data_IF_250882811407
#
_entry.id   IF_250882811407
#
_cell.length_a   1.000
_cell.length_b   1.000
_cell.length_c   1.000
_cell.angle_alpha   90.00
_cell.angle_beta   90.00
_cell.angle_gamma   90.00
#
_symmetry.space_group_name_H-M   'P 1'
#
loop_
_entity.id
_entity.type
_entity.pdbx_description
1 polymer ?
#
# COMPACT_ATOMS: atom_id res chain seq x y z
N UNK A 1 -13.94 11.18 -14.02
CA UNK A 1 -12.89 12.51 -14.16
C UNK A 1 -13.02 13.85 -13.72
N UNK A 2 -14.39 14.08 -12.82
CA UNK A 2 -14.53 15.34 -12.29
C UNK A 2 -14.22 15.41 -10.51
N UNK A 3 -13.90 14.37 -10.35
CA UNK A 3 -14.47 14.29 -8.57
C UNK A 3 -12.31 14.34 -8.32
N UNK A 4 -11.87 13.83 -8.91
CA UNK A 4 -10.19 14.09 -8.40
C UNK A 4 -9.85 15.59 -9.07
N UNK A 5 -10.17 16.25 -9.78
CA UNK A 5 -9.78 17.72 -9.86
C UNK A 5 -10.47 18.31 -8.59
N UNK A 6 -11.30 18.19 -8.17
CA UNK A 6 -12.03 18.85 -6.83
C UNK A 6 -11.25 18.54 -5.66
N UNK A 7 -10.48 17.43 -5.56
CA UNK A 7 -9.69 17.10 -4.57
C UNK A 7 -8.84 17.84 -4.28
N UNK A 8 -8.04 18.26 -5.68
CA UNK A 8 -6.45 18.87 -5.67
C UNK A 8 -7.10 20.53 -5.49
N UNK A 9 -8.07 21.01 -5.94
CA UNK A 9 -8.49 22.45 -5.76
C UNK A 9 -9.18 22.62 -4.65
N UNK A 10 -9.60 21.79 -3.74
CA UNK A 10 -9.74 21.95 -2.52
C UNK A 10 -8.48 21.67 -1.58
N UNK A 11 -7.00 21.11 -1.84
CA UNK A 11 -5.98 21.35 -1.20
C UNK A 11 -5.69 22.56 -1.64
N UNK A 12 -5.36 22.97 -2.47
CA UNK A 12 -4.51 24.24 -2.70
C UNK A 12 -5.57 25.38 -2.15
N UNK A 13 -7.16 25.18 -1.97
CA UNK A 13 -7.86 26.18 -1.72
C UNK A 13 -7.82 26.69 -0.09
N UNK A 14 -7.40 25.35 0.50
CA UNK A 14 -6.76 25.37 2.15
C UNK A 14 -5.43 25.70 2.07
N UNK A 15 -4.58 26.19 1.48
CA UNK A 15 -3.31 27.10 1.42
C UNK A 15 -3.36 28.01 1.67
N UNK A 16 -4.80 28.86 1.93
CA UNK A 16 -5.40 30.21 1.69
C UNK A 16 -5.61 30.16 3.76
N UNK A 17 -5.86 28.89 4.15
CA UNK A 17 -5.60 29.30 5.63
C UNK A 17 -4.53 28.92 6.44
N UNK A 18 -3.59 28.19 5.57
CA UNK A 18 -2.43 28.11 6.30
C UNK A 18 -1.37 29.05 6.72
N UNK A 19 -1.28 30.41 6.54
CA UNK A 19 -0.32 31.65 6.78
C UNK A 19 -0.62 31.85 8.90
N UNK A 20 -1.70 31.61 9.24
CA UNK A 20 -2.00 31.74 10.94
C UNK A 20 -1.55 30.72 11.84
N UNK A 21 -1.55 29.20 10.95
CA UNK A 21 -0.79 28.64 11.45
C UNK A 21 0.63 27.69 11.04
N UNK A 22 1.46 27.96 10.47
CA UNK A 22 2.61 28.83 9.87
C UNK A 22 3.47 29.60 11.20
N UNK A 23 2.83 30.56 11.71
CA UNK A 23 3.25 31.47 12.18
C UNK A 23 3.33 30.76 13.49
N UNK A 24 1.83 30.17 14.41
CA UNK A 24 2.06 29.53 15.49
C UNK A 24 3.41 28.18 15.86
N UNK A 25 3.54 27.95 14.73
CA UNK A 25 4.59 26.81 14.84
C UNK A 25 6.03 27.55 14.81
N UNK A 26 6.41 28.66 14.06
CA UNK A 26 7.28 29.05 13.79
C UNK A 26 7.45 30.16 15.52
N UNK A 27 6.71 29.81 16.33
CA UNK A 27 6.73 30.94 17.62
C UNK A 27 6.84 29.99 18.34
N UNK A 28 6.51 28.78 18.64
CA UNK A 28 6.49 27.73 19.25
C UNK A 28 7.53 26.75 19.10
N UNK A 29 8.07 26.48 18.27
CA UNK A 29 8.79 25.34 18.09
C UNK A 29 10.57 26.65 17.42
N UNK A 30 11.30 25.92 18.70
CA UNK A 30 12.62 26.53 18.24
C UNK A 30 13.44 26.37 17.46
N UNK A 31 14.08 27.29 16.26
CA UNK A 31 14.15 26.86 15.07
C UNK A 31 13.54 26.63 13.98
N UNK A 32 12.52 26.49 13.75
CA UNK A 32 11.34 25.91 12.92
C UNK A 32 11.80 26.88 11.59
N UNK A 33 11.39 27.97 12.04
CA UNK A 33 11.50 29.09 10.99
C UNK A 33 12.90 29.18 9.70
N UNK A 34 14.22 28.52 9.96
CA UNK A 34 14.94 28.68 9.81
C UNK A 34 15.78 27.13 9.13
N UNK A 35 14.70 26.26 9.82
CA UNK A 35 14.48 24.60 9.43
C UNK A 35 14.76 24.38 8.21
N UNK A 36 15.29 23.41 7.00
CA UNK A 36 14.59 22.89 6.16
C UNK A 36 13.39 22.22 6.04
N UNK A 37 12.52 22.20 5.16
CA UNK A 37 11.11 21.18 4.91
C UNK A 37 11.17 20.08 5.61
N UNK A 38 12.20 19.45 5.54
CA UNK A 38 12.85 17.49 6.50
C UNK A 38 12.48 18.12 7.67
N UNK A 39 13.64 18.90 8.37
CA UNK A 39 13.36 19.09 9.71
C UNK A 39 12.81 19.90 10.45
N UNK A 40 11.59 20.83 9.98
CA UNK A 40 10.39 21.44 10.48
C UNK A 40 9.41 20.21 10.14
N UNK A 41 9.45 19.12 9.57
CA UNK A 41 8.64 17.73 9.64
C UNK A 41 8.84 16.57 10.80
N UNK A 42 10.35 16.73 10.88
CA UNK A 42 10.54 15.86 12.06
C UNK A 42 10.57 17.15 13.57
N UNK A 43 10.70 18.35 13.36
CA UNK A 43 10.12 19.19 14.26
C UNK A 43 8.60 19.22 14.96
N UNK A 44 7.96 19.21 13.80
CA UNK A 44 6.55 19.06 14.02
C UNK A 44 6.08 17.75 14.70
N UNK A 45 6.89 16.82 14.60
CA UNK A 45 6.99 15.35 15.19
C UNK A 45 7.16 15.79 16.37
N UNK A 46 8.37 16.01 17.19
CA UNK A 46 9.03 16.29 18.14
C UNK A 46 7.79 17.03 19.02
N UNK A 47 7.50 18.50 18.77
CA UNK A 47 6.37 18.98 19.43
C UNK A 47 5.53 18.29 19.45
N UNK A 48 4.70 17.77 18.97
CA UNK A 48 3.26 16.74 18.88
C UNK A 48 3.62 15.50 20.14
N UNK A 49 4.48 14.84 20.08
CA UNK A 49 5.19 14.03 21.42
C UNK A 49 5.46 14.78 22.58
N UNK A 50 5.93 16.12 22.35
CA UNK A 50 6.25 17.00 23.88
C UNK A 50 5.08 18.13 24.00
N UNK A 51 3.76 17.49 23.51
CA UNK A 51 2.42 18.92 23.57
C UNK A 51 2.60 19.60 23.39
N UNK A 52 3.71 20.18 22.82
CA UNK A 52 4.11 21.68 22.40
C UNK A 52 2.91 22.28 21.22
N UNK A 53 2.31 21.43 20.63
CA UNK A 53 1.73 21.61 19.57
C UNK A 53 0.57 21.03 20.25
N UNK A 54 -0.58 21.06 20.06
CA UNK A 54 -2.25 20.25 19.94
C UNK A 54 -1.85 19.45 18.60
N UNK A 55 -2.99 18.34 18.48
CA UNK A 55 -2.68 17.48 17.69
C UNK A 55 -3.51 18.17 16.26
N UNK A 56 -4.09 19.00 16.45
CA UNK A 56 -4.51 19.81 15.66
C UNK A 56 -3.58 20.64 14.79
N UNK A 57 -3.16 21.17 15.54
CA UNK A 57 -2.21 22.53 14.57
C UNK A 57 -1.14 21.47 14.47
N UNK A 58 -0.57 20.27 15.04
CA UNK A 58 0.39 19.70 14.35
C UNK A 58 0.22 19.40 12.78
N UNK A 59 -1.23 18.65 12.58
CA UNK A 59 -1.58 18.40 11.66
C UNK A 59 -1.80 19.10 10.16
N UNK A 60 -2.17 20.67 11.07
CA UNK A 60 -2.22 21.51 10.01
C UNK A 60 -1.48 22.32 9.36
N UNK A 61 -0.61 22.03 10.03
CA UNK A 61 1.45 22.45 10.07
C UNK A 61 1.59 21.43 8.79
N UNK A 62 2.08 19.84 9.39
CA UNK A 62 2.12 19.28 8.39
C UNK A 62 1.68 19.23 7.38
N UNK A 63 0.19 19.18 6.69
CA UNK A 63 -0.17 19.08 5.67
C UNK A 63 0.20 20.42 4.74
N UNK A 64 -0.10 21.64 5.31
CA UNK A 64 0.68 23.03 4.89
C UNK A 64 2.15 23.21 4.40
N UNK A 65 3.00 22.36 5.06
CA UNK A 65 4.03 22.06 4.59
C UNK A 65 4.62 21.05 3.51
N UNK A 66 3.92 20.07 3.27
CA UNK A 66 4.21 18.93 2.81
C UNK A 66 3.40 19.02 1.60
N UNK A 67 2.08 19.55 1.37
CA UNK A 67 1.34 20.75 0.15
C UNK A 67 2.20 21.74 -0.38
N UNK A 68 2.75 22.66 0.22
CA UNK A 68 3.71 23.55 -0.17
C UNK A 68 4.81 22.72 -0.89
N UNK A 69 5.88 21.50 -0.32
CA UNK A 69 6.93 21.13 -0.65
C UNK A 69 6.59 20.44 -2.05
N UNK A 70 5.31 19.52 -2.38
CA UNK A 70 4.64 18.41 -3.22
C UNK A 70 4.39 19.40 -4.72
N UNK A 71 3.71 20.66 -4.04
CA UNK A 71 3.37 21.32 -4.79
C UNK A 71 4.18 21.87 -6.02
N UNK A 72 5.86 22.01 -5.80
CA UNK A 72 6.89 22.48 -6.52
C UNK A 72 7.11 21.62 -7.49
N UNK A 73 6.39 20.22 -7.61
CA UNK A 73 6.98 19.16 -8.62
C UNK A 73 5.56 19.80 -9.81
N UNK A 74 6.25 19.68 -11.28
CA UNK A 74 5.87 20.23 -12.29
C UNK A 74 4.95 18.86 -12.85
N UNK A 75 4.89 17.51 -12.88
CA UNK A 75 4.19 16.71 -13.08
C UNK A 75 4.04 15.78 -12.17
N UNK A 76 3.02 14.81 -12.15
CA UNK A 76 3.12 13.89 -10.70
C UNK A 76 4.14 12.90 -10.72
N UNK A 77 4.63 12.65 -11.76
CA UNK A 77 5.45 12.08 -10.78
C UNK A 77 6.89 12.49 -9.77
N UNK A 78 7.16 13.92 -10.73
CA UNK A 78 8.28 14.40 -9.49
C UNK A 78 7.34 14.72 -8.10
N UNK A 79 6.14 14.97 -8.02
CA UNK A 79 5.37 15.46 -7.25
C UNK A 79 5.21 14.17 -5.94
N UNK A 80 4.89 13.21 -6.48
CA UNK A 80 5.75 11.88 -5.83
C UNK A 80 6.63 11.44 -5.06
N UNK A 81 7.70 11.41 -6.10
CA UNK A 81 9.36 11.53 -5.33
C UNK A 81 9.39 12.63 -4.60
N UNK A 82 8.89 13.90 -4.87
CA UNK A 82 8.74 15.17 -3.60
C UNK A 82 8.80 14.70 -2.08
N UNK A 83 7.49 14.09 -2.26
CA UNK A 83 6.77 13.15 -0.69
C UNK A 83 7.50 12.40 -0.55
N UNK A 84 8.08 11.65 -1.44
CA UNK A 84 9.07 10.22 -0.69
C UNK A 84 10.42 11.21 -0.62
N UNK A 85 10.94 11.53 -0.64
CA UNK A 85 12.65 12.46 -0.68
C UNK A 85 12.01 13.44 1.06
N UNK A 86 11.07 14.09 0.85
CA UNK A 86 10.52 14.35 2.12
C UNK A 86 10.53 13.88 3.35
N UNK A 87 9.46 12.59 2.92
CA UNK A 87 9.28 11.72 4.33
C UNK A 87 10.69 11.06 4.87
N UNK A 88 11.81 10.50 3.47
CA UNK A 88 13.33 9.80 4.05
C UNK A 88 13.42 10.56 5.17
N UNK A 89 13.74 11.81 4.31
CA UNK A 89 14.87 12.85 4.83
C UNK A 89 14.17 13.38 6.49
N UNK A 90 12.74 13.78 6.35
CA UNK A 90 12.01 13.91 8.05
C UNK A 90 12.35 13.09 8.80
N UNK A 91 12.23 11.34 8.11
CA UNK A 91 12.38 10.22 9.28
C UNK A 91 13.97 9.92 9.90
N UNK A 92 14.94 10.33 9.06
CA UNK A 92 16.82 10.24 9.39
C UNK A 92 16.44 11.79 10.18
N UNK A 93 16.34 12.86 9.94
CA UNK A 93 16.03 13.99 11.07
C UNK A 93 15.57 13.54 12.49
N UNK A 94 14.22 13.25 12.45
CA UNK A 94 13.50 12.74 13.15
C UNK A 94 14.02 11.82 14.65
N UNK A 95 15.06 10.20 13.33
CA UNK A 95 16.14 9.64 14.24
C UNK A 95 16.90 10.30 15.01
N UNK A 96 17.90 11.21 14.47
CA UNK A 96 18.81 12.18 14.75
C UNK A 96 17.73 12.48 16.69
N UNK A 97 16.79 13.17 16.12
CA UNK A 97 16.30 13.93 17.37
C UNK A 97 15.74 13.13 18.75
N UNK A 98 15.10 11.61 18.27
CA UNK A 98 15.07 10.73 18.80
C UNK A 98 16.52 10.29 19.66
N UNK A 99 17.16 10.49 19.48
CA UNK A 99 18.80 10.31 19.42
C UNK A 99 19.06 11.15 21.07
N UNK A 100 18.92 12.03 20.78
CA UNK A 100 18.83 13.47 21.73
C UNK A 100 18.07 13.32 22.89
N UNK A 101 16.69 12.91 22.77
CA UNK A 101 15.55 12.50 23.60
C UNK A 101 15.62 11.31 24.41
N UNK A 102 16.49 10.44 23.61
CA UNK A 102 16.79 9.30 24.80
C UNK A 102 18.04 9.71 25.38
N UNK A 103 19.14 10.51 25.61
CA UNK A 103 19.84 10.94 26.48
C UNK A 103 18.94 12.14 27.83
N UNK A 104 18.49 12.43 27.06
CA UNK A 104 17.66 13.47 27.86
C UNK A 104 16.01 12.82 28.67
N UNK A 105 15.70 11.45 28.41
CA UNK A 105 15.03 10.62 29.03
C UNK A 105 13.59 10.86 29.06
N UNK A 106 13.41 11.80 27.45
CA UNK A 106 11.94 11.92 26.66
C UNK A 106 11.93 10.80 26.64
N UNK A 107 10.61 10.49 25.78
CA UNK A 107 9.55 9.24 25.08
C UNK A 107 10.03 9.20 24.06
N UNK A 108 10.14 8.34 22.99
CA UNK A 108 9.94 8.12 21.44
C UNK A 108 8.95 8.75 20.70
N UNK A 109 9.44 10.35 19.81
CA UNK A 109 8.39 10.69 18.92
C UNK A 109 8.53 10.10 17.75
N UNK A 110 6.93 9.37 16.95
CA UNK A 110 6.84 8.88 15.92
C UNK A 110 6.82 10.22 14.77
N UNK A 111 7.13 10.04 13.36
CA UNK A 111 6.98 10.47 12.63
C UNK A 111 5.28 11.00 11.91
N UNK A 112 5.14 12.56 12.02
CA UNK A 112 3.77 12.57 11.79
C UNK A 112 3.71 12.96 10.11
N UNK A 113 3.28 11.96 9.41
CA UNK A 113 3.46 11.79 8.22
C UNK A 113 2.17 12.91 7.98
N UNK A 114 1.99 13.42 6.38
CA UNK A 114 1.17 13.37 6.14
C UNK A 114 -0.24 13.11 6.04
N UNK A 115 -1.51 13.44 5.75
CA UNK A 115 -2.61 12.69 5.67
C UNK A 115 -3.03 11.76 4.73
N UNK A 116 -3.94 10.29 5.08
CA UNK A 116 -4.08 9.08 3.90
C UNK A 116 -4.23 10.15 3.02
N UNK A 117 -5.71 10.81 3.06
CA UNK A 117 -5.91 11.26 1.68
C UNK A 117 -5.25 12.16 0.77
N UNK A 118 -4.50 13.06 1.42
CA UNK A 118 -3.14 13.39 0.26
C UNK A 118 -2.35 12.78 0.00
N UNK A 119 -1.65 11.90 0.77
CA UNK A 119 -0.82 10.93 0.46
C UNK A 119 -2.01 9.92 -1.09
N UNK A 120 -3.04 9.60 -0.73
CA UNK A 120 -3.49 8.92 -1.69
C UNK A 120 -4.24 9.64 -3.02
N UNK A 121 -3.96 11.04 -3.13
CA UNK A 121 -4.58 11.74 -3.80
C UNK A 121 -2.95 12.14 -4.70
N UNK A 122 -2.06 12.30 -4.52
CA UNK A 122 -0.60 12.13 -4.94
C UNK A 122 -0.39 10.65 -5.60
N UNK A 123 -0.84 9.26 -4.90
CA UNK A 123 -0.48 8.36 -5.86
C UNK A 123 -1.30 7.90 -6.78
N UNK A 124 -2.72 8.46 -6.79
CA UNK A 124 -3.56 8.44 -8.50
C UNK A 124 -3.24 9.40 -9.02
N UNK A 125 -2.93 10.48 -9.17
CA UNK A 125 -2.34 11.41 -10.09
C UNK A 125 -1.46 10.61 -10.67
N UNK A 126 -0.32 10.22 -9.82
CA UNK A 126 0.92 9.35 -10.85
C UNK A 126 0.39 8.31 -11.35
N UNK A 127 -0.52 7.57 -10.61
CA UNK A 127 -1.22 6.15 -11.26
C UNK A 127 -1.78 6.15 -12.59
N UNK A 128 -2.39 7.22 -12.26
CA UNK A 128 -3.49 7.53 -13.32
C UNK A 128 -2.37 8.22 -14.38
N UNK A 129 -1.33 9.17 -14.24
CA UNK A 129 -1.00 9.47 -15.62
C UNK A 129 0.36 8.27 -15.82
N UNK A 130 0.70 7.49 -15.42
CA UNK A 130 2.16 6.78 -15.62
C UNK A 130 1.21 5.37 -16.13
N UNK A 131 -0.01 5.00 -15.58
CA UNK A 131 -0.68 3.69 -16.16
C UNK A 131 -1.71 4.08 -17.23
N UNK A 132 -2.04 5.35 -17.07
CA UNK A 132 -3.45 5.70 -17.80
C UNK A 132 -4.68 4.66 -17.39
N UNK A 133 -5.92 4.84 -18.09
CA UNK A 133 -6.74 4.91 -17.49
C UNK A 133 -7.44 3.26 -17.77
N UNK A 134 -6.48 2.50 -18.27
CA UNK A 134 -6.42 1.09 -18.51
C UNK A 134 -4.81 0.61 -18.21
N UNK A 135 -4.22 0.35 -16.62
CA UNK A 135 -3.16 -0.21 -16.60
C UNK A 135 -2.66 -1.91 -17.24
N UNK A 136 -1.83 -1.72 -17.45
CA UNK A 136 -0.88 -3.35 -18.37
C UNK A 136 -0.14 -3.54 -17.01
N UNK A 137 0.32 -4.90 -17.35
CA UNK A 137 1.40 -5.26 -16.29
C UNK A 137 2.71 -4.93 -16.62
N UNK A 138 2.74 -3.77 -17.65
CA UNK A 138 4.32 -3.53 -17.95
C UNK A 138 3.91 -1.93 -17.16
N UNK A 139 2.50 -1.08 -16.81
CA UNK A 139 2.50 0.02 -16.56
C UNK A 139 2.48 -0.08 -14.36
N UNK A 140 2.20 -1.49 -14.57
CA UNK A 140 2.26 -1.72 -12.57
C UNK A 140 4.00 -1.37 -12.43
N UNK A 141 4.91 -1.01 -13.17
CA UNK A 141 6.19 -0.91 -12.84
C UNK A 141 6.37 0.63 -11.86
N UNK A 142 4.92 1.24 -12.45
CA UNK A 142 4.75 2.87 -11.35
C UNK A 142 4.28 2.22 -9.97
N UNK A 143 3.90 1.02 -9.62
CA UNK A 143 3.52 0.79 -8.24
C UNK A 143 4.73 0.80 -7.28
N UNK A 144 5.87 0.33 -7.62
CA UNK A 144 6.87 0.00 -7.05
C UNK A 144 7.10 1.29 -6.84
N UNK A 145 7.17 2.67 -7.26
CA UNK A 145 7.50 4.14 -7.00
C UNK A 145 6.36 4.43 -5.94
N UNK A 146 5.44 4.08 -6.31
CA UNK A 146 4.06 4.55 -5.45
C UNK A 146 4.53 3.84 -3.81
N UNK A 147 5.01 2.40 -3.28
CA UNK A 147 5.02 2.24 -2.49
C UNK A 147 6.47 2.87 -1.54
N UNK A 148 7.51 2.93 -2.60
CA UNK A 148 8.74 3.98 -2.01
C UNK A 148 8.61 5.54 -1.78
N UNK A 149 7.46 6.04 -2.14
CA UNK A 149 7.18 6.94 -2.16
C UNK A 149 5.94 7.07 -1.07
N UNK A 150 5.56 6.94 -0.25
CA UNK A 150 4.04 7.00 0.40
C UNK A 150 3.74 6.38 1.28
N UNK A 151 3.33 6.18 2.83
CA UNK A 151 3.16 5.02 3.53
C UNK A 151 2.44 3.99 3.47
N UNK A 152 1.62 3.98 1.93
CA UNK A 152 1.29 2.98 1.27
C UNK A 152 2.32 1.49 1.43
N UNK A 153 1.74 0.58 2.54
CA UNK A 153 2.25 -0.94 2.31
C UNK A 153 1.75 -1.73 0.85
N UNK A 154 2.13 -2.93 0.77
CA UNK A 154 1.79 -3.81 -0.75
C UNK A 154 0.16 -4.03 -0.23
N UNK A 155 -0.14 -3.76 1.07
CA UNK A 155 -1.64 -4.43 1.22
C UNK A 155 -2.55 -3.28 1.13
N UNK A 156 -2.47 -2.41 1.01
CA UNK A 156 -3.36 -0.99 0.52
C UNK A 156 -4.28 -1.45 -0.71
N UNK A 157 -5.83 -1.23 -0.33
CA UNK A 157 -6.75 -1.74 -1.08
C UNK A 157 -6.58 -1.14 -2.57
N UNK A 158 -5.91 0.11 -2.35
CA UNK A 158 -6.01 0.56 -4.00
C UNK A 158 -4.44 0.11 -5.14
N UNK A 159 -3.79 -0.20 -4.11
CA UNK A 159 -2.72 -1.03 -4.52
C UNK A 159 -2.56 -2.39 -5.52
N UNK A 160 -3.48 -3.08 -4.46
CA UNK A 160 -4.26 -4.24 -5.37
C UNK A 160 -5.09 -4.15 -5.78
N UNK A 161 -6.19 -3.28 -6.00
CA UNK A 161 -6.85 -3.09 -6.72
C UNK A 161 -6.27 -2.93 -8.19
N UNK A 162 -5.50 -1.80 -8.28
CA UNK A 162 -4.78 -1.67 -9.30
C UNK A 162 -3.77 -2.77 -10.31
N UNK A 163 -3.14 -3.59 -9.50
CA UNK A 163 -2.64 -5.05 -9.51
C UNK A 163 -3.43 -5.82 -10.59
N UNK A 164 -4.92 -5.75 -9.53
CA UNK A 164 -5.67 -6.97 -10.07
C UNK A 164 -6.37 -7.00 -10.76
N UNK A 165 -6.67 -5.44 -11.74
CA UNK A 165 -7.22 -5.17 -12.69
C UNK A 165 -6.47 -5.24 -14.00
N UNK A 166 -5.09 -5.20 -13.92
CA UNK A 166 -4.37 -5.26 -15.23
C UNK A 166 -3.68 -6.80 -15.40
N UNK A 167 -3.72 -7.18 -14.12
CA UNK A 167 -3.91 -8.95 -14.51
C UNK A 167 -4.86 -9.66 -14.91
N UNK A 168 -6.42 -8.89 -14.39
CA UNK A 168 -7.51 -8.91 -14.89
C UNK A 168 -7.72 -8.82 -16.48
N UNK A 169 -7.04 -7.67 -17.25
CA UNK A 169 -7.01 -7.40 -18.63
C UNK A 169 -5.82 -7.92 -19.33
N UNK A 170 -4.85 -8.55 -18.62
CA UNK A 170 -3.98 -9.26 -19.81
C UNK A 170 -4.50 -10.77 -20.22
N UNK A 171 -4.49 -11.05 -21.57
CA UNK A 171 -5.04 -11.90 -22.06
C UNK A 171 -4.66 -12.96 -21.67
N UNK A 172 -3.49 -13.15 -21.91
CA UNK A 172 -2.58 -14.17 -21.75
C UNK A 172 -2.86 -15.09 -20.46
N UNK A 173 -2.79 -13.71 -19.38
CA UNK A 173 -3.00 -14.67 -17.98
C UNK A 173 -4.69 -14.97 -18.37
N UNK A 174 -5.50 -14.36 -18.95
CA UNK A 174 -7.06 -14.86 -19.16
C UNK A 174 -7.06 -16.01 -19.36
N UNK A 175 -6.59 -16.32 -20.26
CA UNK A 175 -6.53 -17.44 -21.23
C UNK A 175 -5.99 -18.57 -20.42
N UNK A 176 -4.94 -18.66 -19.66
CA UNK A 176 -3.99 -19.56 -18.66
C UNK A 176 -4.87 -20.12 -18.10
N UNK A 177 -4.30 -21.36 -17.80
CA UNK A 177 -4.38 -22.43 -16.58
C UNK A 177 -4.23 -22.08 -15.42
N UNK A 178 -4.60 -22.68 -14.72
CA UNK A 178 -3.87 -22.59 -13.01
C UNK A 178 -2.26 -22.31 -12.92
N UNK A 179 -1.57 -23.07 -13.41
CA UNK A 179 -0.60 -23.10 -13.73
C UNK A 179 0.39 -22.11 -14.63
N UNK A 180 -0.27 -21.86 -15.40
CA UNK A 180 0.22 -20.20 -16.17
C UNK A 180 -0.33 -19.49 -15.49
N UNK A 181 -1.06 -19.01 -14.77
CA UNK A 181 -1.52 -17.86 -13.96
C UNK A 181 -0.71 -17.49 -13.32
N UNK A 182 -0.31 -19.08 -12.33
CA UNK A 182 0.83 -18.27 -11.46
C UNK A 182 2.29 -18.33 -11.80
N UNK A 183 2.39 -19.16 -12.91
CA UNK A 183 4.13 -18.41 -13.69
C UNK A 183 4.01 -16.87 -14.13
N UNK A 184 2.81 -16.62 -14.74
CA UNK A 184 2.72 -15.40 -15.24
C UNK A 184 2.74 -14.14 -13.71
N UNK A 185 2.38 -14.59 -12.60
CA UNK A 185 2.50 -13.81 -11.00
C UNK A 185 4.41 -14.06 -10.67
N UNK A 186 4.48 -14.98 -11.20
CA UNK A 186 5.86 -15.22 -10.52
C UNK A 186 6.93 -14.43 -11.28
N UNK A 187 6.87 -14.53 -12.36
CA UNK A 187 7.76 -13.92 -13.98
C UNK A 187 7.66 -12.19 -12.94
N UNK A 188 6.31 -11.62 -12.81
CA UNK A 188 6.42 -10.28 -12.10
C UNK A 188 6.75 -9.71 -11.12
N UNK A 189 6.48 -10.89 -10.50
CA UNK A 189 7.32 -10.96 -9.04
C UNK A 189 8.78 -11.15 -8.90
N UNK A 190 8.79 -12.17 -9.51
CA UNK A 190 10.71 -12.26 -9.33
C UNK A 190 11.33 -11.95 -10.37
N UNK A 191 11.11 -12.23 -11.43
CA UNK A 191 11.93 -11.97 -12.69
C UNK A 191 12.11 -10.10 -13.09
N UNK A 192 10.69 -9.43 -13.17
CA UNK A 192 10.89 -8.05 -13.36
C UNK A 192 10.51 -7.16 -11.85
N UNK A 193 9.93 -7.93 -10.77
CA UNK A 193 10.33 -7.06 -9.90
C UNK A 193 9.38 -5.42 -9.17
N UNK A 194 8.12 -5.51 -10.36
CA UNK A 194 6.87 -4.73 -10.36
C UNK A 194 6.09 -5.06 -9.17
N UNK A 195 6.13 -6.24 -9.16
CA UNK A 195 5.15 -6.82 -7.90
C UNK A 195 5.95 -7.25 -6.83
N UNK A 196 5.39 -6.78 -5.53
CA UNK A 196 6.32 -7.33 -4.20
C UNK A 196 5.25 -8.84 -4.04
N UNK A 197 6.03 -9.49 -3.15
CA UNK A 197 5.84 -10.71 -2.53
C UNK A 197 4.33 -10.50 -1.87
N UNK A 198 4.10 -9.25 -1.25
CA UNK A 198 2.95 -9.03 -0.59
C UNK A 198 1.44 -9.58 -1.38
N UNK A 199 1.86 -8.42 -2.45
CA UNK A 199 0.76 -8.53 -3.83
C UNK A 199 0.57 -9.40 -4.10
N UNK A 200 2.32 -10.43 -4.51
CA UNK A 200 1.83 -11.61 -4.80
C UNK A 200 0.94 -12.49 -4.16
N UNK A 201 1.17 -12.50 -3.10
CA UNK A 201 0.60 -12.96 -1.86
C UNK A 201 -1.11 -13.82 -2.15
N UNK A 202 -1.47 -11.86 -2.69
CA UNK A 202 -3.28 -11.73 -2.64
C UNK A 202 -3.54 -12.72 -4.13
N UNK A 203 -2.18 -12.09 -5.32
CA UNK A 203 -3.03 -12.79 -6.49
C UNK A 203 -2.65 -14.00 -6.59
N UNK A 204 -1.74 -14.98 -6.20
CA UNK A 204 -1.36 -16.66 -5.84
C UNK A 204 -2.89 -16.98 -5.24
N UNK A 205 -3.90 -16.41 -3.93
CA UNK A 205 -4.42 -16.89 -3.51
C UNK A 205 -5.87 -16.77 -4.03
N UNK A 206 -6.06 -16.00 -4.58
CA UNK A 206 -7.29 -15.51 -5.59
C UNK A 206 -7.37 -16.88 -6.64
N UNK A 207 -5.91 -16.78 -7.46
CA UNK A 207 -5.87 -18.23 -8.31
C UNK A 207 -5.96 -19.73 -7.80
N UNK A 208 -5.84 -19.68 -6.47
CA UNK A 208 -5.43 -20.88 -6.10
C UNK A 208 -7.10 -21.32 -5.56
N UNK A 209 -7.78 -19.89 -4.93
CA UNK A 209 -8.94 -20.49 -4.46
C UNK A 209 -9.83 -20.53 -5.27
N UNK A 210 -9.93 -19.88 -6.14
CA UNK A 210 -10.66 -20.40 -7.50
C UNK A 210 -10.50 -21.79 -8.04
N UNK A 211 -9.27 -22.39 -8.66
CA UNK A 211 -9.07 -23.22 -8.47
C UNK A 211 -9.68 -24.54 -7.45
N UNK A 212 -8.99 -24.31 -6.30
CA UNK A 212 -9.65 -25.43 -5.16
C UNK A 212 -10.79 -25.54 -5.39
N UNK A 213 -11.82 -24.33 -5.19
CA UNK A 213 -13.02 -24.22 -5.15
C UNK A 213 -13.80 -25.26 -6.11
N UNK A 214 -13.40 -25.38 -7.78
CA UNK A 214 -13.36 -25.93 -8.29
C UNK A 214 -13.18 -27.35 -8.42
N UNK A 215 -12.31 -27.72 -7.93
CA UNK A 215 -11.51 -29.08 -7.10
C UNK A 215 -12.84 -29.61 -6.52
N UNK A 216 -13.04 -28.95 -5.44
CA UNK A 216 -13.63 -29.48 -4.83
C UNK A 216 -15.00 -29.82 -5.11
N UNK A 217 -15.32 -28.67 -6.09
CA UNK A 217 -16.87 -29.02 -6.34
C UNK A 217 -16.87 -30.15 -7.70
N UNK A 218 -15.58 -30.54 -7.98
CA UNK A 218 -15.55 -32.17 -8.68
C UNK A 218 -15.40 -33.15 -8.31
N UNK A 219 -15.35 -33.14 -6.88
CA UNK A 219 -15.18 -34.14 -5.86
C UNK A 219 -13.98 -34.27 -5.47
N UNK A 220 -12.30 -34.04 -5.96
CA UNK A 220 -11.10 -33.80 -5.59
C UNK A 220 -11.08 -33.89 -4.02
N UNK A 221 -10.54 -35.02 -3.54
CA UNK A 221 -10.19 -35.20 -2.17
C UNK A 221 -8.95 -33.92 -1.63
N UNK A 222 -9.09 -33.58 -0.08
CA UNK A 222 -8.42 -32.23 0.48
C UNK A 222 -7.52 -32.79 0.03
N UNK A 223 -6.72 -33.98 0.59
CA UNK A 223 -5.56 -34.72 0.83
C UNK A 223 -4.76 -34.81 -0.95
N UNK A 224 -5.14 -34.72 -1.65
CA UNK A 224 -4.83 -34.74 -3.49
C UNK A 224 -4.72 -33.18 -3.54
N UNK A 225 -5.31 -32.38 -3.24
CA UNK A 225 -5.16 -30.83 -3.11
C UNK A 225 -3.83 -30.42 -2.64
N UNK A 226 -3.82 -31.28 -1.38
CA UNK A 226 -2.67 -30.81 -0.21
C UNK A 226 -1.32 -31.03 -0.67
N UNK A 227 -1.46 -32.68 -1.08
CA UNK A 227 -0.13 -32.55 -2.09
C UNK A 227 0.27 -31.80 -3.51
N UNK A 228 -1.04 -31.29 -3.56
CA UNK A 228 -0.80 -30.44 -5.35
C UNK A 228 -0.12 -29.21 -5.06
N UNK A 229 -0.74 -28.58 -3.62
CA UNK A 229 -0.34 -27.31 -3.00
C UNK A 229 1.61 -27.15 -2.44
N UNK A 230 1.57 -28.58 -1.71
CA UNK A 230 2.89 -28.71 -1.73
C UNK A 230 3.91 -28.96 -2.46
N UNK A 231 3.73 -29.50 -3.91
CA UNK A 231 4.16 -29.69 -5.21
C UNK A 231 4.28 -28.19 -6.02
N UNK A 232 3.62 -27.78 -5.98
CA UNK A 232 3.23 -26.09 -6.65
C UNK A 232 4.63 -25.37 -5.57
N UNK A 233 4.57 -25.53 -4.26
CA UNK A 233 5.46 -24.84 -3.44
C UNK A 233 6.60 -24.71 -3.91
N UNK A 234 6.84 -26.19 -3.93
CA UNK A 234 8.33 -27.09 -4.05
C UNK A 234 9.08 -26.10 -5.90
N UNK A 235 8.27 -26.38 -6.46
CA UNK A 235 8.48 -25.66 -8.07
C UNK A 235 8.27 -24.09 -8.17
N UNK A 236 8.40 -23.60 -6.80
CA UNK A 236 8.10 -22.30 -6.12
C UNK A 236 7.62 -21.54 -7.17
N UNK A 237 6.43 -21.84 -7.64
CA UNK A 237 5.07 -21.58 -8.58
C UNK A 237 4.47 -20.73 -7.70
N UNK A 238 3.93 -21.03 -6.42
CA UNK A 238 3.57 -20.15 -4.91
C UNK A 238 4.46 -19.86 -3.78
N UNK A 239 4.18 -18.68 -3.53
CA UNK A 239 4.82 -18.55 -2.25
C UNK A 239 4.70 -19.39 -1.26
N UNK A 240 5.73 -18.72 0.18
CA UNK A 240 5.53 -19.39 1.70
C UNK A 240 4.07 -19.25 2.18
N UNK A 241 3.39 -17.72 1.84
CA UNK A 241 2.36 -17.29 2.93
C UNK A 241 1.33 -17.87 1.72
N UNK A 242 1.08 -18.46 0.90
CA UNK A 242 -0.10 -19.13 -0.53
C UNK A 242 -0.20 -20.10 0.41
N UNK A 243 1.40 -21.17 0.28
CA UNK A 243 1.27 -22.83 0.47
C UNK A 243 0.59 -22.52 1.67
N UNK A 244 0.68 -21.71 3.15
CA UNK A 244 0.59 -22.38 4.06
C UNK A 244 -0.91 -21.91 4.46
N UNK A 245 -1.40 -20.51 4.05
CA UNK A 245 -3.15 -20.40 3.69
C UNK A 245 -3.83 -21.38 3.44
N UNK A 246 -3.34 -21.88 2.10
CA UNK A 246 -4.00 -23.14 1.48
C UNK A 246 -3.83 -24.22 2.20
N UNK A 247 -2.98 -25.06 2.84
CA UNK A 247 -2.90 -25.57 3.45
C UNK A 247 -3.50 -25.78 4.82
N UNK A 248 -3.52 -24.37 5.57
CA UNK A 248 -4.82 -24.31 6.54
C UNK A 248 -6.40 -24.38 6.36
N UNK A 249 -6.56 -23.96 5.47
CA UNK A 249 -8.19 -24.48 4.63
C UNK A 249 -8.47 -25.66 4.52
N UNK A 250 -7.26 -26.25 3.91
CA UNK A 250 -7.26 -27.62 2.88
C UNK A 250 -7.58 -28.75 4.44
N UNK A 251 -6.66 -28.62 5.91
CA UNK A 251 -6.68 -29.26 6.74
C UNK A 251 -8.13 -28.96 7.45
N UNK A 252 -8.78 -27.64 7.41
CA UNK A 252 -10.16 -27.33 8.00
C UNK A 252 -11.22 -27.98 7.38
N UNK A 253 -10.93 -28.08 6.02
CA UNK A 253 -11.86 -29.04 5.51
C UNK A 253 -12.09 -30.36 5.92
N UNK A 254 -10.63 -31.10 5.76
CA UNK A 254 -10.24 -32.35 5.66
C UNK A 254 -11.17 -32.85 7.40
N UNK A 255 -11.52 -32.06 8.44
CA UNK A 255 -11.36 -32.35 9.85
C UNK A 255 -13.01 -31.57 9.74
N UNK A 256 -14.23 -31.13 8.66
CA UNK A 256 -15.53 -31.05 8.92
C UNK A 256 -15.64 -32.45 9.19
N UNK A 257 -16.95 -32.57 9.73
CA UNK A 257 -17.22 -33.94 9.48
C UNK A 257 -18.32 -33.49 7.75
N UNK A 258 -18.12 -34.79 7.80
CA UNK A 258 -19.12 -35.46 5.88
C UNK A 258 -20.50 -35.07 6.28
N UNK A 259 -20.65 -33.49 6.07
CA UNK A 259 -22.24 -32.85 5.73
C UNK A 259 -22.87 -33.91 5.58
N UNK A 260 -23.38 -34.89 5.58
CA UNK A 260 -24.83 -35.90 5.09
C UNK A 260 -25.28 -34.78 4.55
N UNK A 261 -25.50 -34.79 2.84
CA UNK A 261 -26.27 -34.39 1.91
C UNK A 261 -27.49 -34.46 2.68
N UNK A 262 -28.31 -33.52 2.99
CA UNK A 262 -29.54 -33.15 3.25
C UNK A 262 -30.48 -33.52 1.87
N UNK A 263 -31.33 -35.07 2.18
CA UNK A 263 -32.07 -35.67 1.26
C UNK A 263 -32.89 -34.29 0.65
N UNK A 264 -32.72 -33.95 -0.42
CA UNK A 264 -33.27 -32.92 -1.16
C UNK A 264 -34.83 -33.29 -1.31
N UNK A 265 -35.60 -32.18 -1.55
CA UNK A 265 -37.01 -32.21 -1.28
C UNK A 265 -37.03 -33.22 -2.11
N UNK A 266 -37.69 -34.51 -2.07
CA UNK A 266 -38.69 -35.45 -3.04
C UNK A 266 -39.16 -35.02 -3.80
N UNK A 267 -39.16 -34.85 -5.15
CA UNK A 267 -40.21 -34.20 -5.95
C UNK A 267 -41.36 -34.43 -5.74
N UNK A 268 -41.90 -33.21 -5.31
CA UNK A 268 -44.30 -33.06 -6.07
C UNK A 268 -44.31 -33.05 -6.90
#
# INVERSE_FOLDING_TARGET
MRQTATALVFALASAGLSAANAQSATEKIPGYGEASPAERLALLSVAGADKVLTLRECNEAVAALVAAEVGKGKDPKERLELLGRLRAKAAEKLKELNKARKAEKKGFAALREPDSYFQQAVALQFISFAAGPKPTLEALGCLKLVRENTNWSAHHALVLAVVTEAFARDEEFAKADMEGKLRRIKVQAEERGIVSDHERTYLEKAVLAEWLSARLRSGAAAQELSQRVADLRERRMICFFTSSWAAGILKQLDALPALEAAPGPAGG
#
